data_IF_782809906697
#
_entry.id   IF_782809906697
#
_cell.length_a   1.000
_cell.length_b   1.000
_cell.length_c   1.000
_cell.angle_alpha   90.00
_cell.angle_beta   90.00
_cell.angle_gamma   90.00
#
_symmetry.space_group_name_H-M   'P 1'
#
loop_
_entity.id
_entity.type
_entity.pdbx_description
1 polymer ?
#
# COMPACT_ATOMS: atom_id res chain seq x y z
N UNK A 1 18.93 -3.02 4.18
CA UNK A 1 18.47 -2.29 3.11
C UNK A 1 18.19 -0.67 2.71
N UNK A 2 19.34 0.19 2.53
CA UNK A 2 18.08 1.39 2.60
C UNK A 2 17.39 1.70 1.31
N UNK A 3 16.81 2.96 1.82
CA UNK A 3 15.47 3.89 0.29
C UNK A 3 16.59 4.10 -0.83
N UNK A 4 17.68 4.48 -0.17
CA UNK A 4 19.05 5.23 -0.83
C UNK A 4 19.63 4.33 -2.01
N UNK A 5 19.47 2.88 -2.05
CA UNK A 5 20.49 2.14 -2.48
C UNK A 5 19.56 1.22 -3.02
N UNK A 6 18.98 1.01 -4.02
CA UNK A 6 17.99 -0.14 -4.96
C UNK A 6 18.60 -1.11 -4.71
N UNK A 7 18.48 -2.38 -4.03
CA UNK A 7 18.82 -3.75 -4.77
C UNK A 7 17.61 -4.71 -5.04
N UNK A 8 17.73 -5.56 -5.17
CA UNK A 8 17.01 -6.69 -5.77
C UNK A 8 15.69 -6.86 -5.28
N UNK A 9 15.60 -6.48 -3.54
CA UNK A 9 14.62 -6.87 -2.96
C UNK A 9 14.19 -5.41 -1.98
N UNK A 10 13.13 -5.19 -1.90
CA UNK A 10 12.72 -3.49 -1.33
C UNK A 10 13.53 -3.45 0.44
N UNK A 11 13.29 -2.69 0.75
CA UNK A 11 13.48 -2.12 2.25
C UNK A 11 12.77 -2.84 3.11
N UNK A 12 12.75 -2.96 4.23
CA UNK A 12 12.01 -3.71 5.40
C UNK A 12 11.53 -2.64 6.00
N UNK A 13 10.11 -2.84 5.43
CA UNK A 13 8.93 -1.48 6.21
C UNK A 13 8.46 -2.38 7.48
N UNK A 14 8.63 -2.42 8.78
CA UNK A 14 8.00 -2.27 9.70
C UNK A 14 6.80 -1.99 10.21
N UNK A 15 5.48 -2.45 9.86
CA UNK A 15 3.73 -1.30 9.81
C UNK A 15 3.73 -1.42 11.34
N UNK A 16 3.92 -2.10 12.49
CA UNK A 16 3.79 -1.85 13.60
C UNK A 16 4.66 -1.25 14.55
N UNK A 17 5.67 -0.75 13.82
CA UNK A 17 6.55 0.19 14.66
C UNK A 17 6.23 1.54 14.14
N UNK A 18 5.33 1.53 12.90
CA UNK A 18 4.84 3.11 12.50
C UNK A 18 3.44 3.37 13.25
N UNK A 19 2.71 2.89 14.10
CA UNK A 19 1.70 2.40 14.84
C UNK A 19 2.05 3.28 16.23
N UNK A 20 1.18 3.74 17.14
CA UNK A 20 1.32 4.21 17.95
C UNK A 20 0.95 2.73 19.07
N UNK A 21 1.65 3.14 20.15
CA UNK A 21 1.44 1.80 21.24
C UNK A 21 0.14 2.13 21.87
N UNK A 22 -0.31 1.57 23.41
CA UNK A 22 -1.51 2.18 23.98
C UNK A 22 -1.10 3.40 24.69
N UNK A 23 0.14 3.09 25.60
CA UNK A 23 0.15 4.17 26.15
C UNK A 23 0.38 5.33 25.62
N UNK A 24 0.90 5.58 24.70
CA UNK A 24 1.38 6.69 23.57
C UNK A 24 0.32 7.31 23.08
N UNK A 25 -1.15 6.24 23.21
CA UNK A 25 -2.56 6.76 22.97
C UNK A 25 -3.61 7.29 23.68
N UNK A 26 -2.78 7.56 25.43
CA UNK A 26 -3.37 7.30 26.28
C UNK A 26 -4.26 6.20 26.91
N UNK A 27 -4.24 4.99 26.57
CA UNK A 27 -4.96 4.44 27.01
C UNK A 27 -4.48 3.25 28.19
N UNK A 28 -5.14 3.03 28.69
CA UNK A 28 -4.49 2.29 30.16
C UNK A 28 -6.00 1.14 30.55
N UNK A 29 -5.32 0.74 32.25
CA UNK A 29 -6.22 0.50 32.72
C UNK A 29 -6.97 0.65 34.03
N UNK A 30 -6.83 1.97 34.15
CA UNK A 30 -7.29 3.31 35.09
C UNK A 30 -9.04 3.49 35.01
N UNK A 31 -10.02 3.70 35.57
CA UNK A 31 -11.11 3.58 35.22
C UNK A 31 -11.91 5.18 34.33
N UNK A 32 -10.90 6.24 35.11
CA UNK A 32 -10.89 7.11 33.81
C UNK A 32 -10.30 7.22 32.51
N UNK A 33 -9.69 6.23 32.33
CA UNK A 33 -9.32 5.99 30.96
C UNK A 33 -10.38 5.32 30.02
N UNK A 34 -11.43 5.18 30.40
CA UNK A 34 -12.35 4.20 29.58
C UNK A 34 -12.69 4.89 27.84
N UNK A 35 -12.59 6.60 28.55
CA UNK A 35 -12.78 7.44 26.71
C UNK A 35 -11.76 7.31 25.61
N UNK A 36 -10.68 7.24 26.50
CA UNK A 36 -9.31 7.03 25.81
C UNK A 36 -9.23 5.52 25.27
N UNK A 37 -9.81 4.65 26.05
CA UNK A 37 -9.51 3.11 25.32
C UNK A 37 -10.48 3.21 24.34
N UNK A 38 -11.72 3.86 24.32
CA UNK A 38 -12.83 3.63 23.65
C UNK A 38 -11.44 4.14 22.23
N UNK A 39 -11.87 5.53 22.20
CA UNK A 39 -10.88 6.14 20.83
C UNK A 39 -9.73 5.72 21.01
N UNK A 40 -8.58 5.02 21.12
CA UNK A 40 -7.82 4.37 20.89
C UNK A 40 -8.27 3.22 20.11
N UNK A 41 -9.49 2.46 20.43
CA UNK A 41 -9.55 1.23 19.15
C UNK A 41 -10.06 1.79 17.96
N UNK A 42 -10.86 3.05 18.18
CA UNK A 42 -11.52 3.72 17.12
C UNK A 42 -9.92 4.10 16.01
N UNK A 43 -9.33 4.67 16.79
CA UNK A 43 -7.94 4.77 16.01
C UNK A 43 -7.61 3.89 15.49
N UNK A 44 -7.13 2.75 15.90
CA UNK A 44 -6.50 1.69 15.20
C UNK A 44 -7.73 0.55 14.21
N UNK A 45 -9.05 0.74 14.45
CA UNK A 45 -10.02 0.38 13.30
C UNK A 45 -9.60 1.45 12.03
N UNK A 46 -9.28 3.03 12.44
CA UNK A 46 -9.10 3.69 11.26
C UNK A 46 -7.66 3.79 10.56
N UNK A 47 -6.78 2.81 11.03
CA UNK A 47 -5.86 1.81 10.85
C UNK A 47 -6.05 0.86 9.84
N UNK A 48 -6.51 -0.08 10.14
CA UNK A 48 -6.67 -1.17 9.30
C UNK A 48 -7.86 -0.56 8.13
N UNK A 49 -8.87 -0.12 8.37
CA UNK A 49 -9.68 0.29 7.08
C UNK A 49 -9.94 1.51 6.57
N UNK A 50 -9.65 2.89 6.83
CA UNK A 50 -9.52 3.88 6.47
C UNK A 50 -7.66 4.27 6.16
N UNK A 51 -6.89 4.25 6.66
CA UNK A 51 -5.79 4.42 6.78
C UNK A 51 -5.52 6.14 7.40
N UNK A 52 -6.63 6.39 7.75
CA UNK A 52 -6.82 8.05 8.42
C UNK A 52 -6.93 7.72 9.74
N UNK A 53 -5.95 7.96 11.03
CA UNK A 53 -6.07 7.68 12.04
C UNK A 53 -5.12 8.62 12.91
N UNK A 54 -5.59 9.29 14.18
CA UNK A 54 -4.79 9.54 15.48
C UNK A 54 -3.61 8.68 15.94
N UNK A 55 -3.81 7.42 15.93
CA UNK A 55 -2.40 6.63 15.99
C UNK A 55 -1.64 6.33 14.93
N UNK A 56 -1.58 6.77 13.54
CA UNK A 56 -0.21 7.13 12.95
C UNK A 56 0.34 7.39 13.50
N UNK A 57 1.78 7.14 13.78
CA UNK A 57 3.13 8.21 13.84
C UNK A 57 3.70 9.20 12.89
N UNK A 58 3.28 8.60 11.96
CA UNK A 58 3.53 9.30 10.63
C UNK A 58 2.32 10.90 10.65
N UNK A 59 0.85 11.07 10.92
CA UNK A 59 0.25 11.64 10.49
C UNK A 59 -1.30 11.60 10.46
N UNK A 60 -2.33 11.94 10.83
CA UNK A 60 -3.95 11.70 11.01
C UNK A 60 -4.18 11.05 9.26
N UNK A 61 -3.59 12.24 8.95
CA UNK A 61 -3.80 11.82 6.87
C UNK A 61 -2.80 11.05 5.57
N UNK A 62 -1.96 10.06 6.89
CA UNK A 62 -0.62 9.47 5.92
C UNK A 62 -1.07 8.00 6.22
N UNK A 63 -1.98 7.59 4.92
CA UNK A 63 -1.64 6.00 4.91
C UNK A 63 -0.27 5.35 5.42
N UNK A 64 0.09 4.05 6.07
CA UNK A 64 0.64 3.40 6.33
C UNK A 64 1.22 3.00 4.83
N UNK A 65 2.88 1.98 4.73
CA UNK A 65 3.42 2.13 3.24
C UNK A 65 4.78 2.64 3.55
N UNK A 66 5.64 2.37 2.64
CA UNK A 66 6.79 3.16 1.82
C UNK A 66 6.63 3.13 0.17
N UNK A 67 7.36 3.48 -0.42
CA UNK A 67 7.97 3.65 -1.90
C UNK A 67 9.08 3.74 -1.83
N UNK A 68 9.78 2.81 -3.12
CA UNK A 68 11.07 2.44 -3.43
C UNK A 68 11.69 1.84 -4.94
N UNK A 69 12.48 1.81 -5.21
CA UNK A 69 13.08 1.45 -6.13
C UNK A 69 13.44 0.05 -6.01
N UNK A 70 13.86 -0.85 -7.02
CA UNK A 70 14.49 -2.18 -6.97
C UNK A 70 14.89 -2.83 -8.31
N UNK A 71 15.98 -3.25 -8.17
CA UNK A 71 16.87 -3.46 -8.92
C UNK A 71 16.10 -4.81 -9.86
N UNK A 72 16.12 -4.64 -11.31
CA UNK A 72 15.66 -5.85 -11.69
C UNK A 72 16.93 -6.66 -12.36
N UNK A 73 17.78 -6.50 -12.34
CA UNK A 73 18.74 -7.74 -12.66
C UNK A 73 18.96 -7.48 -13.91
N UNK A 74 18.80 -6.56 -14.74
CA UNK A 74 18.85 -6.73 -16.41
C UNK A 74 19.34 -4.86 -16.49
N UNK A 75 19.53 -4.62 -17.95
CA UNK A 75 19.97 -3.40 -18.37
C UNK A 75 18.76 -3.04 -19.59
N UNK A 76 18.88 -1.86 -19.49
CA UNK A 76 18.27 -1.54 -20.73
C UNK A 76 19.10 -0.05 -21.37
N UNK A 77 18.31 0.22 -22.52
CA UNK A 77 18.98 1.34 -23.22
C UNK A 77 18.53 2.57 -22.93
N UNK A 78 19.52 3.51 -22.65
CA UNK A 78 18.91 5.39 -22.64
C UNK A 78 19.26 5.98 -23.29
N UNK A 79 19.36 6.26 -24.58
CA UNK A 79 20.17 6.75 -25.68
C UNK A 79 21.15 5.74 -26.59
N UNK A 80 22.59 6.07 -26.18
CA UNK A 80 23.61 5.05 -26.51
C UNK A 80 23.63 4.07 -25.17
N UNK A 81 23.38 4.66 -24.30
CA UNK A 81 24.12 4.30 -22.99
C UNK A 81 22.84 3.04 -22.80
N UNK A 82 24.17 2.00 -21.74
CA UNK A 82 23.07 0.98 -21.46
C UNK A 82 23.26 1.52 -19.84
N UNK A 83 21.90 1.23 -19.28
CA UNK A 83 21.75 1.64 -17.41
C UNK A 83 21.24 0.52 -16.89
N UNK A 84 21.49 0.42 -15.63
CA UNK A 84 21.05 -0.14 -14.98
C UNK A 84 19.28 -0.25 -14.87
N UNK A 85 18.28 -1.22 -15.39
CA UNK A 85 16.81 -1.11 -15.41
C UNK A 85 16.63 -1.30 -13.62
N UNK A 86 15.52 -0.06 -13.11
CA UNK A 86 15.22 -0.55 -12.15
C UNK A 86 13.35 -0.24 -11.78
N UNK A 87 12.91 -0.89 -10.93
CA UNK A 87 11.36 -0.96 -10.87
C UNK A 87 10.61 0.29 -10.05
N UNK A 88 9.86 0.49 -10.22
CA UNK A 88 9.56 1.48 -8.99
C UNK A 88 7.87 0.43 -8.13
N UNK A 89 7.99 0.46 -7.06
CA UNK A 89 7.42 -0.07 -5.85
C UNK A 89 6.73 1.05 -4.92
N UNK A 90 5.54 1.17 -4.89
CA UNK A 90 4.76 1.54 -3.82
C UNK A 90 3.78 1.28 -3.27
N UNK A 91 3.99 1.02 -2.25
CA UNK A 91 2.78 0.06 -1.04
C UNK A 91 2.61 1.03 -0.01
N UNK A 92 2.01 2.55 -0.59
CA UNK A 92 0.95 3.29 0.04
C UNK A 92 -0.29 3.68 -0.60
N UNK A 93 -1.16 2.67 0.19
CA UNK A 93 -2.34 2.58 -0.84
C UNK A 93 -3.32 4.25 -1.10
N UNK A 94 -3.46 4.11 -2.48
CA UNK A 94 -4.02 4.96 -3.19
C UNK A 94 -5.64 5.34 -2.75
N UNK A 95 -6.20 4.29 -2.32
CA UNK A 95 -7.42 3.94 -2.55
C UNK A 95 -8.24 4.39 -3.87
N UNK A 96 -7.56 3.50 -4.70
CA UNK A 96 -8.07 3.19 -5.63
C UNK A 96 -9.33 2.38 -6.01
N UNK A 97 -9.22 0.97 -5.17
CA UNK A 97 -9.80 -0.15 -5.08
C UNK A 97 -10.70 0.03 -4.16
N UNK A 98 -10.96 0.59 -3.39
CA UNK A 98 -11.93 0.53 -1.94
C UNK A 98 -11.88 2.30 -2.40
N UNK A 99 -12.83 3.00 -2.93
CA UNK A 99 -12.69 4.43 -2.78
C UNK A 99 -12.61 5.15 -2.19
N UNK A 100 -11.72 5.65 -1.51
CA UNK A 100 -11.51 6.65 -0.23
C UNK A 100 -11.23 5.97 0.54
N UNK A 101 -10.82 4.68 0.91
CA UNK A 101 -10.12 3.95 1.82
C UNK A 101 -8.84 3.21 1.77
N UNK A 102 -7.99 3.84 2.76
CA UNK A 102 -6.53 3.70 2.36
C UNK A 102 -5.88 3.18 3.58
N UNK A 103 -6.89 2.08 4.21
CA UNK A 103 -6.37 1.74 5.34
C UNK A 103 -5.18 0.05 4.79
N UNK A 104 -4.70 -0.62 6.02
CA UNK A 104 -3.90 -1.68 5.40
C UNK A 104 -4.99 -2.74 5.39
N UNK A 105 -6.51 -2.97 5.28
CA UNK A 105 -7.33 -4.30 4.67
C UNK A 105 -7.13 -3.84 3.26
N UNK A 106 -7.48 -2.45 2.98
CA UNK A 106 -8.14 -1.82 1.42
C UNK A 106 -6.34 -2.06 0.39
N UNK A 107 -5.75 -1.56 1.38
CA UNK A 107 -4.10 -1.14 1.21
C UNK A 107 -3.18 -2.70 0.40
N UNK A 108 -3.90 -4.04 1.21
CA UNK A 108 -3.51 -5.78 0.66
C UNK A 108 -4.07 -5.74 -0.43
N UNK A 109 -5.00 -5.08 -0.51
CA UNK A 109 -6.01 -5.73 -1.76
C UNK A 109 -5.60 -5.20 -3.01
N UNK A 110 -5.56 -3.73 -2.44
CA UNK A 110 -4.25 -3.08 -3.84
C UNK A 110 -3.36 -3.62 -4.42
N UNK A 111 -2.61 -4.12 -3.85
CA UNK A 111 -0.94 -4.80 -3.44
C UNK A 111 -1.41 -6.15 -4.14
N UNK A 112 -2.46 -6.92 -3.95
CA UNK A 112 -2.97 -8.20 -4.47
C UNK A 112 -3.25 -7.88 -6.40
N UNK A 113 -4.04 -6.98 -6.84
CA UNK A 113 -4.52 -6.42 -7.64
C UNK A 113 -3.39 -6.04 -8.45
N UNK A 114 -2.32 -5.21 -7.59
CA UNK A 114 -0.93 -4.92 -8.34
C UNK A 114 0.16 -5.83 -8.75
N UNK A 115 -0.22 -6.75 -8.07
CA UNK A 115 0.78 -8.16 -7.86
C UNK A 115 0.06 -9.46 -9.20
N UNK A 116 -1.19 -8.72 -9.89
CA UNK A 116 -1.29 -10.03 -10.89
C UNK A 116 -0.28 -10.15 -11.58
N UNK A 117 0.46 -11.02 -11.91
CA UNK A 117 1.37 -12.08 -12.69
C UNK A 117 2.06 -10.62 -13.72
N UNK A 118 0.68 -10.41 -14.64
CA UNK A 118 1.15 -9.54 -15.75
C UNK A 118 1.93 -8.47 -15.64
N UNK A 119 2.01 -7.65 -14.69
CA UNK A 119 2.27 -6.20 -14.60
C UNK A 119 3.78 -6.26 -13.70
N UNK A 120 4.06 -7.30 -13.09
CA UNK A 120 5.19 -7.18 -12.52
C UNK A 120 6.10 -8.63 -12.84
N UNK A 121 5.42 -9.47 -13.25
CA UNK A 121 6.57 -10.26 -14.36
C UNK A 121 7.05 -9.85 -15.53
N UNK A 122 6.18 -9.29 -16.24
CA UNK A 122 6.81 -8.56 -17.71
C UNK A 122 8.21 -7.77 -17.79
N UNK A 123 7.98 -6.94 -16.59
CA UNK A 123 9.33 -5.72 -16.57
C UNK A 123 10.70 -6.71 -16.33
N UNK A 124 10.32 -8.30 -16.11
CA UNK A 124 11.69 -9.17 -15.63
C UNK A 124 11.77 -10.35 -17.33
N UNK A 125 10.24 -10.10 -17.97
CA UNK A 125 10.29 -10.92 -18.93
C UNK A 125 10.74 -10.38 -19.76
N UNK A 126 10.92 -8.95 -19.79
CA UNK A 126 10.99 -7.94 -21.24
C UNK A 126 12.26 -8.80 -21.44
N UNK A 127 12.54 -8.68 -23.18
CA UNK A 127 13.66 -8.98 -23.78
C UNK A 127 15.09 -7.87 -23.66
N UNK A 128 16.40 -8.45 -24.41
CA UNK A 128 17.81 -7.81 -24.21
C UNK A 128 17.51 -6.51 -25.01
N UNK A 129 16.31 -6.04 -25.39
CA UNK A 129 16.82 -4.32 -25.98
C UNK A 129 15.44 -3.25 -25.78
N UNK A 130 14.93 -3.34 -24.25
CA UNK A 130 14.04 -2.31 -23.58
C UNK A 130 14.78 -1.25 -23.37
N UNK A 131 13.71 -0.15 -24.05
CA UNK A 131 14.10 1.34 -23.78
C UNK A 131 13.91 1.88 -22.74
N UNK A 132 14.22 2.57 -21.53
CA UNK A 132 14.23 2.81 -20.88
C UNK A 132 14.25 4.56 -20.83
N UNK A 133 13.65 4.85 -19.34
CA UNK A 133 13.26 6.27 -19.37
C UNK A 133 13.73 6.80 -17.90
N UNK A 134 14.20 8.19 -17.69
CA UNK A 134 14.81 8.59 -16.80
C UNK A 134 13.08 8.88 -15.71
N UNK A 135 12.83 8.21 -14.42
CA UNK A 135 11.59 8.39 -13.88
C UNK A 135 11.96 9.12 -12.64
N UNK A 136 10.83 10.05 -12.14
CA UNK A 136 11.36 10.79 -11.01
C UNK A 136 10.37 10.46 -9.77
N UNK A 137 10.28 9.60 -9.04
CA UNK A 137 9.51 9.10 -7.87
C UNK A 137 9.80 9.46 -6.63
N UNK A 138 8.57 9.93 -5.93
CA UNK A 138 8.86 9.63 -4.31
C UNK A 138 9.60 8.47 -3.57
N UNK A 139 10.48 8.71 -2.53
CA UNK A 139 10.85 7.23 -2.00
C UNK A 139 11.26 7.62 -0.69
N UNK A 140 10.65 6.40 0.12
CA UNK A 140 10.75 6.34 1.84
C UNK A 140 9.83 5.97 2.43
N UNK A 141 9.32 5.93 3.75
CA UNK A 141 8.41 5.99 4.02
C UNK A 141 7.10 6.86 4.53
N UNK A 142 5.77 6.51 4.78
CA UNK A 142 5.30 7.57 4.47
C UNK A 142 5.74 8.70 5.44
N UNK A 143 5.14 10.70 5.24
CA UNK A 143 5.75 11.04 5.57
C UNK A 143 7.21 11.91 5.68
N UNK A 144 7.72 10.93 4.96
CA UNK A 144 9.17 11.16 5.13
C UNK A 144 9.87 10.69 3.52
N UNK A 145 9.17 10.89 2.75
CA UNK A 145 9.73 10.76 1.28
C UNK A 145 10.69 11.77 0.42
N UNK A 146 11.80 11.55 -0.14
CA UNK A 146 12.98 12.42 -0.57
C UNK A 146 12.25 11.74 -2.51
N UNK A 147 12.51 12.78 -3.16
CA UNK A 147 12.66 12.64 -4.35
C UNK A 147 13.74 11.98 -4.76
N UNK A 148 13.73 11.15 -5.94
CA UNK A 148 14.56 10.21 -6.74
C UNK A 148 14.12 9.96 -8.06
N UNK A 149 15.37 9.97 -9.09
CA UNK A 149 15.22 10.05 -10.61
C UNK A 149 16.02 8.58 -10.36
N UNK A 150 15.48 7.49 -11.54
CA UNK A 150 16.34 6.45 -11.86
C UNK A 150 15.61 5.76 -13.22
N UNK A 151 16.51 4.70 -14.00
CA UNK A 151 15.71 4.57 -15.03
C UNK A 151 15.06 3.31 -15.03
N UNK A 152 13.87 3.44 -15.61
CA UNK A 152 13.05 1.98 -15.85
C UNK A 152 12.31 1.88 -16.65
N UNK A 153 11.60 0.92 -16.96
CA UNK A 153 11.24 0.44 -18.34
C UNK A 153 10.15 1.45 -18.67
N UNK A 154 10.33 1.93 -20.31
CA UNK A 154 9.57 2.62 -20.91
C UNK A 154 7.99 2.40 -20.36
N UNK A 155 7.69 0.88 -20.73
CA UNK A 155 6.04 0.61 -20.61
C UNK A 155 5.83 0.41 -18.77
N UNK A 156 6.87 0.13 -17.95
CA UNK A 156 6.25 0.46 -16.72
C UNK A 156 5.44 1.75 -16.68
N UNK A 157 5.90 2.81 -17.26
CA UNK A 157 5.70 4.55 -17.24
C UNK A 157 4.61 4.69 -17.81
N UNK A 158 4.16 3.90 -19.16
CA UNK A 158 3.47 4.16 -20.20
C UNK A 158 1.89 3.37 -19.83
N UNK A 159 2.08 2.02 -18.99
CA UNK A 159 1.12 1.44 -18.84
C UNK A 159 0.78 1.54 -18.05
N UNK A 160 0.68 2.37 -16.70
CA UNK A 160 -0.19 2.79 -15.96
C UNK A 160 -0.73 3.93 -16.40
N UNK A 161 -0.41 4.56 -17.80
CA UNK A 161 -1.85 5.70 -18.73
C UNK A 161 -2.76 5.02 -19.72
N UNK A 162 -1.92 3.56 -19.77
CA UNK A 162 -3.24 2.20 -20.22
C UNK A 162 -3.49 1.21 -19.52
N UNK A 163 -3.77 1.76 -18.06
CA UNK A 163 -4.71 0.98 -17.46
C UNK A 163 -6.00 1.56 -17.54
N UNK A 164 -6.45 2.37 -18.87
CA UNK A 164 -7.37 2.56 -18.43
C UNK A 164 -8.65 2.43 -19.39
N UNK A 165 -8.42 1.48 -20.14
CA UNK A 165 -9.25 0.55 -20.81
C UNK A 165 -9.16 -1.05 -21.15
N UNK A 166 -8.46 -1.45 -20.03
CA UNK A 166 -9.18 -2.35 -19.74
C UNK A 166 -9.54 -3.11 -18.18
N UNK A 167 -10.93 -1.66 -18.33
CA UNK A 167 -11.53 -1.95 -16.83
C UNK A 167 -12.72 -2.71 -16.78
N UNK A 168 -13.23 -3.56 -17.38
CA UNK A 168 -13.81 -4.86 -17.39
C UNK A 168 -13.61 -6.02 -16.64
N UNK A 169 -12.46 -5.94 -16.32
CA UNK A 169 -11.82 -7.22 -15.45
C UNK A 169 -11.53 -6.53 -14.23
N UNK A 170 -10.86 -5.64 -14.40
CA UNK A 170 -10.67 -4.49 -12.84
C UNK A 170 -11.98 -4.43 -12.20
N UNK A 171 -12.89 -4.07 -12.63
CA UNK A 171 -14.19 -3.58 -12.02
C UNK A 171 -14.88 -4.57 -11.60
N UNK A 172 -15.10 -5.90 -12.60
CA UNK A 172 -15.86 -6.99 -11.74
C UNK A 172 -15.10 -7.48 -10.58
N UNK A 173 -13.42 -7.45 -10.63
CA UNK A 173 -12.84 -8.03 -9.17
C UNK A 173 -12.79 -7.04 -8.43
N UNK A 174 -12.76 -6.11 -8.43
CA UNK A 174 -13.05 -4.42 -7.59
C UNK A 174 -14.63 -4.72 -6.96
N UNK A 175 -15.18 -4.99 -7.50
CA UNK A 175 -16.75 -5.15 -7.41
C UNK A 175 -17.14 -6.12 -6.67
N UNK A 176 -16.77 -7.35 -7.20
CA UNK A 176 -16.55 -8.63 -6.69
C UNK A 176 -16.47 -8.51 -5.03
N UNK A 177 -14.93 -7.79 -4.58
CA UNK A 177 -14.02 -7.63 -3.33
C UNK A 177 -14.35 -6.61 -2.65
N UNK A 178 -15.40 -5.76 -2.99
CA UNK A 178 -16.31 -4.61 -2.46
C UNK A 178 -17.38 -5.22 -1.50
N UNK A 179 -18.19 -6.02 -2.65
CA UNK A 179 -19.31 -6.82 -2.16
C UNK A 179 -18.91 -8.02 -1.41
N UNK A 180 -17.92 -8.75 -1.56
CA UNK A 180 -17.59 -9.88 -0.43
C UNK A 180 -16.90 -9.11 0.78
N UNK A 181 -16.47 -8.52 0.79
CA UNK A 181 -15.69 -7.40 1.99
C UNK A 181 -17.01 -6.42 2.94
N UNK A 182 -18.10 -6.01 2.10
CA UNK A 182 -19.29 -5.41 2.62
C UNK A 182 -19.99 -6.72 3.82
N UNK A 183 -20.07 -7.92 2.49
CA UNK A 183 -20.84 -9.25 3.32
C UNK A 183 -20.58 -9.46 4.56
N UNK A 184 -18.79 -9.41 4.13
CA UNK A 184 -18.00 -10.24 5.57
C UNK A 184 -18.23 -9.38 6.56
N UNK A 185 -17.98 -7.62 6.48
CA UNK A 185 -18.00 -6.93 7.56
C UNK A 185 -19.29 -7.48 8.19
N UNK A 186 -20.18 -7.18 7.56
CA UNK A 186 -21.47 -7.59 8.53
C UNK A 186 -22.16 -8.57 8.86
N UNK A 187 -21.48 -10.07 8.09
CA UNK A 187 -21.59 -10.95 9.23
C UNK A 187 -20.84 -11.43 10.12
N UNK A 188 -19.77 -10.82 10.23
CA UNK A 188 -18.73 -10.73 11.42
C UNK A 188 -19.77 -9.68 12.77
N UNK A 189 -20.18 -8.56 11.87
CA UNK A 189 -21.12 -7.41 12.71
C UNK A 189 -22.21 -8.13 13.39
N UNK A 190 -22.93 -8.74 12.82
CA UNK A 190 -24.28 -9.51 13.06
C UNK A 190 -23.65 -10.65 14.16
N UNK A 191 -22.24 -11.13 14.30
CA UNK A 191 -21.87 -12.24 14.95
C UNK A 191 -21.44 -11.52 16.13
N UNK A 192 -21.01 -10.45 16.24
CA UNK A 192 -20.69 -9.88 17.70
C UNK A 192 -21.76 -9.38 18.35
N UNK A 193 -22.85 -9.09 17.46
CA UNK A 193 -24.09 -8.48 18.10
C UNK A 193 -24.86 -9.99 19.10
N UNK A 194 -25.06 -10.68 18.19
CA UNK A 194 -25.60 -12.32 18.88
C UNK A 194 -24.52 -12.79 19.59
N UNK A 195 -23.32 -12.60 19.93
CA UNK A 195 -22.63 -13.11 20.88
C UNK A 195 -22.67 -12.07 22.33
N UNK A 196 -23.14 -10.63 21.96
CA UNK A 196 -23.18 -10.39 23.56
C UNK A 196 -24.70 -9.87 23.23
N UNK A 197 -26.08 -10.03 22.46
CA UNK A 197 -26.77 -10.53 23.13
C UNK A 197 -27.23 -11.99 24.11
N UNK A 198 -26.58 -12.96 23.41
CA UNK A 198 -26.50 -13.88 24.27
C UNK A 198 -25.30 -14.63 25.43
N UNK A 199 -25.02 -13.46 26.18
CA UNK A 199 -24.37 -13.16 27.20
C UNK A 199 -25.12 -12.60 28.20
N UNK A 200 -26.46 -12.88 28.70
CA UNK A 200 -27.58 -12.40 29.40
C UNK A 200 -28.13 -14.29 29.67
#
# INVERSE_FOLDING_TARGET
MSYDKPGIIGPNYKYHKQIKSADEMGMGTDGDQLDDNIAGLGAYAGIIFDGRSNANKSGYNRPLGNSFFIKTGQTCKYGEDEVDMMKYVNNIPSGSVIPGRKGLIPGIAENVVAMIPTDILSSFMDGPNVECVESCQLVGKAGSRKKKCLFVNKRDVEGFSNINDNLISKNSIVKQFSSVYNIGVGVLFIYILSKLMSRH
#
